data_IF_488749683058
#
_entry.id   IF_488749683058
#
_cell.length_a   1.000
_cell.length_b   1.000
_cell.length_c   1.000
_cell.angle_alpha   90.00
_cell.angle_beta   90.00
_cell.angle_gamma   90.00
#
_symmetry.space_group_name_H-M   'P 1'
#
loop_
_entity.id
_entity.type
_entity.pdbx_description
1 polymer ?
#
# COMPACT_ATOMS: atom_id res chain seq x y z
N UNK A 1 -53.87 -23.88 -13.41
CA UNK A 1 -54.22 -23.55 -12.21
C UNK A 1 -53.33 -24.40 -11.63
N UNK A 2 -52.37 -24.09 -10.89
CA UNK A 2 -51.31 -23.04 -10.78
C UNK A 2 -50.02 -23.36 -9.59
N UNK A 3 -48.74 -22.60 -10.19
CA UNK A 3 -47.79 -22.59 -9.36
C UNK A 3 -46.64 -22.94 -9.09
N UNK A 4 -45.49 -23.57 -9.23
CA UNK A 4 -44.53 -23.52 -8.67
C UNK A 4 -44.31 -23.36 -7.48
N UNK A 5 -43.28 -24.37 -6.57
CA UNK A 5 -42.43 -23.85 -5.48
C UNK A 5 -41.31 -24.25 -5.78
N UNK A 6 -40.28 -23.36 -6.19
CA UNK A 6 -38.85 -23.45 -6.47
C UNK A 6 -38.36 -23.06 -5.16
N UNK A 7 -37.60 -24.21 -4.51
CA UNK A 7 -37.10 -24.42 -3.51
C UNK A 7 -35.42 -24.17 -3.87
N UNK A 8 -35.08 -22.84 -3.96
CA UNK A 8 -33.89 -22.11 -4.67
C UNK A 8 -33.04 -22.59 -2.61
N UNK A 9 -31.68 -23.98 -3.50
CA UNK A 9 -31.16 -23.30 -2.42
C UNK A 9 -30.09 -22.02 -1.88
N UNK A 10 -30.34 -21.59 -1.05
CA UNK A 10 -29.51 -20.59 -0.83
C UNK A 10 -28.79 -20.51 -0.34
N UNK A 11 -27.47 -19.88 -1.42
CA UNK A 11 -25.52 -19.59 -1.09
C UNK A 11 -25.48 -19.54 0.22
N UNK A 12 -24.95 -20.81 0.85
CA UNK A 12 -24.12 -20.56 1.73
C UNK A 12 -22.03 -20.37 1.01
N UNK A 13 -22.27 -18.68 0.79
CA UNK A 13 -21.08 -18.34 0.37
C UNK A 13 -21.23 -16.98 1.68
N UNK A 14 -21.22 -18.19 2.76
CA UNK A 14 -20.57 -17.70 4.35
C UNK A 14 -19.26 -17.89 3.86
N UNK A 15 -18.39 -16.71 3.78
CA UNK A 15 -16.60 -16.62 3.64
C UNK A 15 -16.40 -16.97 5.12
N UNK A 16 -16.14 -18.33 4.66
CA UNK A 16 -15.31 -18.61 6.68
C UNK A 16 -13.91 -17.74 6.09
N UNK A 17 -13.59 -17.15 7.12
CA UNK A 17 -12.13 -16.67 7.01
C UNK A 17 -11.58 -18.13 6.72
N UNK A 18 -10.83 -18.49 5.52
CA UNK A 18 -9.64 -19.42 5.43
C UNK A 18 -8.60 -18.99 6.06
N UNK A 19 -8.29 -19.27 7.21
CA UNK A 19 -7.00 -19.25 8.21
C UNK A 19 -6.35 -19.18 7.36
N UNK A 20 -5.87 -18.62 6.44
CA UNK A 20 -4.27 -18.24 5.52
C UNK A 20 -3.42 -19.26 6.19
N UNK A 21 -2.59 -20.17 5.38
CA UNK A 21 -1.84 -20.83 6.08
C UNK A 21 -0.64 -20.11 6.22
N UNK A 22 0.51 -20.80 7.27
CA UNK A 22 1.44 -19.81 7.73
C UNK A 22 2.22 -19.44 6.74
N UNK A 23 2.38 -20.45 5.96
CA UNK A 23 2.56 -20.10 4.33
C UNK A 23 2.44 -18.53 3.14
N UNK A 24 0.94 -18.68 3.37
CA UNK A 24 0.53 -17.60 2.42
C UNK A 24 1.23 -16.48 3.26
N UNK A 25 0.76 -16.55 4.78
CA UNK A 25 1.24 -15.14 5.30
C UNK A 25 2.80 -14.57 5.20
N UNK A 26 3.77 -16.10 5.52
CA UNK A 26 5.09 -15.63 5.00
C UNK A 26 5.19 -14.92 3.70
N UNK A 27 4.89 -16.00 2.58
CA UNK A 27 4.34 -15.12 1.50
C UNK A 27 3.95 -14.06 0.77
N UNK A 28 3.29 -13.83 1.52
CA UNK A 28 2.33 -12.09 1.48
C UNK A 28 3.62 -11.21 1.86
N UNK A 29 4.07 -11.32 3.45
CA UNK A 29 4.99 -10.37 4.34
C UNK A 29 6.25 -9.84 2.91
N UNK A 30 6.71 -11.32 2.53
CA UNK A 30 8.09 -11.61 1.42
C UNK A 30 7.75 -10.41 0.45
N UNK A 31 6.57 -11.06 -0.38
CA UNK A 31 6.09 -10.09 -1.30
C UNK A 31 5.93 -8.53 -1.02
N UNK A 32 5.52 -7.99 -0.06
CA UNK A 32 5.12 -6.67 0.71
C UNK A 32 6.54 -6.00 0.69
N UNK A 33 8.04 -6.72 1.23
CA UNK A 33 8.72 -6.95 1.69
C UNK A 33 9.81 -6.06 0.04
N UNK A 34 9.18 -7.22 -0.80
CA UNK A 34 10.19 -7.05 -2.35
C UNK A 34 9.94 -5.73 -2.63
N UNK A 35 8.17 -5.45 -3.20
CA UNK A 35 7.17 -4.36 -3.42
C UNK A 35 8.34 -3.28 -2.82
N UNK A 36 8.02 -3.10 -1.77
CA UNK A 36 8.22 -2.02 -0.70
C UNK A 36 10.13 -1.63 -0.84
N UNK A 37 10.87 -2.71 -1.37
CA UNK A 37 12.35 -2.12 -0.98
C UNK A 37 12.09 -1.20 -2.46
N UNK A 38 11.52 -1.96 -3.99
CA UNK A 38 11.75 -1.59 -5.34
C UNK A 38 11.02 -0.31 -4.76
N UNK A 39 10.04 0.28 -4.41
CA UNK A 39 9.47 1.23 -4.46
C UNK A 39 10.02 2.08 -3.41
N UNK A 40 11.20 2.28 -2.53
CA UNK A 40 11.82 2.57 -1.35
C UNK A 40 12.68 3.42 -2.80
N UNK A 41 13.73 2.09 -3.25
CA UNK A 41 14.56 2.63 -4.51
C UNK A 41 13.73 3.58 -5.36
N UNK A 42 12.97 3.34 -5.54
CA UNK A 42 12.39 4.24 -7.30
C UNK A 42 12.15 6.02 -6.88
N UNK A 43 11.51 5.81 -5.07
CA UNK A 43 11.66 7.35 -4.40
C UNK A 43 12.89 7.88 -4.05
N UNK A 44 14.01 6.98 -4.31
CA UNK A 44 15.25 7.47 -3.78
C UNK A 44 15.89 8.21 -5.05
N UNK A 45 15.59 7.80 -6.02
CA UNK A 45 15.71 7.67 -7.30
C UNK A 45 15.49 8.87 -8.20
N UNK A 46 14.50 9.37 -7.16
CA UNK A 46 13.57 10.57 -7.66
C UNK A 46 13.11 10.04 -9.34
N UNK A 47 13.11 8.88 -9.13
CA UNK A 47 12.71 8.06 -10.96
C UNK A 47 10.76 7.58 -11.16
N UNK A 48 10.31 8.47 -11.97
CA UNK A 48 9.18 8.22 -12.25
C UNK A 48 8.44 7.22 -12.86
N UNK A 49 9.09 6.63 -13.40
CA UNK A 49 9.04 5.37 -14.35
C UNK A 49 9.25 4.15 -13.17
N UNK A 50 10.14 4.14 -12.68
CA UNK A 50 10.52 3.15 -11.39
C UNK A 50 9.46 2.92 -11.07
N UNK A 51 8.88 4.06 -10.10
CA UNK A 51 8.09 4.35 -8.96
C UNK A 51 7.00 3.37 -9.91
N UNK A 52 6.23 3.79 -11.14
CA UNK A 52 5.37 3.10 -11.58
C UNK A 52 5.29 1.60 -11.59
N UNK A 53 6.34 0.98 -11.89
CA UNK A 53 6.87 0.07 -12.24
C UNK A 53 6.65 -0.90 -11.08
N UNK A 54 7.29 -0.02 -10.18
CA UNK A 54 7.33 -0.84 -8.36
C UNK A 54 6.00 -0.57 -7.66
N UNK A 55 5.44 -0.02 -8.30
CA UNK A 55 3.85 0.57 -7.58
C UNK A 55 2.70 -0.89 -8.40
N UNK A 56 3.18 -1.79 -9.63
CA UNK A 56 2.34 -2.11 -10.26
C UNK A 56 1.98 -3.33 -9.35
N UNK A 57 0.76 -4.03 -9.40
CA UNK A 57 0.40 -5.22 -8.96
C UNK A 57 0.95 -4.97 -6.92
N UNK A 58 0.81 -3.69 -6.23
CA UNK A 58 0.45 -3.54 -5.10
C UNK A 58 -0.37 -3.48 -4.72
N UNK A 59 -1.65 -3.48 -5.35
CA UNK A 59 -2.96 -3.75 -4.57
C UNK A 59 -3.18 -5.11 -4.40
N UNK A 60 -2.67 -5.80 -5.39
CA UNK A 60 -2.56 -7.45 -5.40
C UNK A 60 -2.39 -8.09 -4.42
N UNK A 61 -0.91 -7.77 -3.97
CA UNK A 61 0.31 -7.74 -3.04
C UNK A 61 -0.15 -7.37 -1.35
N UNK A 62 -0.90 -6.10 -1.34
CA UNK A 62 -1.76 -6.16 -0.32
C UNK A 62 -3.03 -6.44 0.12
N UNK A 63 -4.09 -7.21 -0.84
CA UNK A 63 -5.71 -7.28 -0.40
C UNK A 63 -5.08 -8.44 -1.17
N UNK A 64 -4.68 -9.60 -2.24
CA UNK A 64 -5.28 -10.60 -2.35
C UNK A 64 -4.05 -12.13 -1.79
N UNK A 65 -3.66 -11.82 -0.99
CA UNK A 65 -3.08 -13.22 0.10
C UNK A 65 -3.69 -13.73 0.87
N UNK A 66 -4.72 -13.69 0.42
CA UNK A 66 -5.61 -14.94 1.55
C UNK A 66 -5.76 -14.82 2.98
N UNK A 67 -4.54 -13.43 4.03
CA UNK A 67 -4.69 -12.74 4.72
C UNK A 67 -4.23 -11.22 4.76
N UNK A 68 -5.28 -10.87 5.81
CA UNK A 68 -4.99 -9.33 5.58
C UNK A 68 -4.03 -8.83 6.61
N UNK A 69 -2.87 -7.89 5.55
CA UNK A 69 -2.26 -7.14 6.37
C UNK A 69 -2.35 -5.89 7.66
N UNK A 70 -1.76 -5.65 8.99
CA UNK A 70 -2.06 -4.94 9.41
C UNK A 70 -2.24 -3.32 8.88
N UNK A 71 -3.14 -2.70 9.23
CA UNK A 71 -3.28 -1.00 8.67
C UNK A 71 -2.06 -0.45 8.16
N UNK A 72 -0.63 -0.48 8.63
CA UNK A 72 0.15 0.12 8.41
C UNK A 72 1.04 -0.46 7.30
N UNK A 73 1.00 -2.17 7.09
CA UNK A 73 1.19 -2.82 6.04
C UNK A 73 0.14 -2.36 4.70
N UNK A 74 -1.03 -1.97 4.92
CA UNK A 74 -1.62 -1.70 3.99
C UNK A 74 -1.46 0.03 3.10
N UNK A 75 -0.66 0.12 3.86
CA UNK A 75 -0.05 1.96 3.33
C UNK A 75 0.89 1.90 2.13
N UNK A 76 1.28 0.84 2.19
CA UNK A 76 2.22 0.40 0.37
C UNK A 76 1.25 0.91 -0.74
N UNK A 77 -0.05 1.18 -0.94
CA UNK A 77 -1.12 1.44 -1.53
C UNK A 77 -0.81 3.11 -1.56
N UNK A 78 -0.99 3.42 -0.06
CA UNK A 78 -1.21 4.83 -0.03
C UNK A 78 0.26 5.93 -0.22
N UNK A 79 1.26 4.92 -0.08
CA UNK A 79 2.72 5.72 -0.23
C UNK A 79 2.59 5.25 -2.19
N UNK A 80 2.33 4.31 -3.03
CA UNK A 80 2.60 4.59 -4.03
C UNK A 80 1.54 5.54 -4.64
N UNK A 81 0.41 5.64 -4.42
CA UNK A 81 -0.74 6.81 -4.46
C UNK A 81 0.28 7.93 -4.40
N UNK A 82 0.34 8.78 -3.35
CA UNK A 82 1.07 10.12 -3.12
C UNK A 82 2.21 10.20 -3.63
N UNK A 83 3.32 9.47 -4.21
CA UNK A 83 4.53 9.40 -4.48
C UNK A 83 4.28 9.72 -6.22
N UNK A 84 3.08 8.81 -6.38
CA UNK A 84 2.45 8.89 -7.94
C UNK A 84 2.33 10.31 -8.20
N UNK A 85 1.46 10.74 -7.53
CA UNK A 85 1.00 12.80 -8.01
C UNK A 85 1.91 13.24 -7.72
N UNK A 86 3.02 13.28 -6.66
CA UNK A 86 3.87 13.90 -6.27
C UNK A 86 4.72 14.19 -7.38
N UNK A 87 5.28 12.81 -8.01
CA UNK A 87 6.10 12.76 -9.15
C UNK A 87 5.62 13.31 -10.68
N UNK A 88 4.24 12.87 -11.10
CA UNK A 88 3.29 13.76 -12.04
C UNK A 88 3.49 15.26 -11.65
N UNK A 89 3.59 15.44 -10.41
CA UNK A 89 3.64 17.23 -10.38
C UNK A 89 4.90 18.17 -10.89
N UNK A 90 5.76 17.10 -10.30
CA UNK A 90 7.04 17.38 -10.51
C UNK A 90 7.53 17.61 -11.68
N UNK A 91 7.06 16.58 -12.66
CA UNK A 91 7.37 16.48 -13.77
C UNK A 91 6.11 17.98 -14.95
N UNK A 92 5.21 18.32 -14.39
CA UNK A 92 4.37 18.81 -15.00
C UNK A 92 4.20 19.83 -14.76
N UNK A 93 4.93 20.90 -13.71
CA UNK A 93 5.35 21.88 -12.96
C UNK A 93 4.13 22.82 -12.40
N UNK A 94 2.85 22.33 -12.27
CA UNK A 94 1.65 22.79 -12.88
C UNK A 94 0.93 22.30 -11.42
N UNK A 95 1.23 23.01 -10.31
CA UNK A 95 0.34 22.16 -8.93
C UNK A 95 -0.05 23.49 -8.36
N UNK A 96 -1.79 22.81 -8.63
CA UNK A 96 -3.16 24.10 -7.76
C UNK A 96 -2.35 24.14 -6.12
N UNK A 97 -2.76 25.12 -5.52
CA UNK A 97 -2.80 25.24 -3.98
C UNK A 97 -3.57 23.90 -3.29
N UNK A 98 -4.68 24.14 -3.64
CA UNK A 98 -5.67 22.89 -3.27
C UNK A 98 -5.31 21.03 -3.49
N UNK A 99 -4.38 21.17 -4.88
CA UNK A 99 -3.32 19.77 -4.93
C UNK A 99 -2.36 19.95 -3.99
N UNK A 100 -1.49 20.68 -3.82
CA UNK A 100 -0.81 20.29 -3.12
C UNK A 100 -1.05 20.07 -1.36
N UNK A 101 -1.95 20.89 -1.15
CA UNK A 101 -2.58 20.93 0.45
C UNK A 101 -2.93 19.51 0.79
N UNK A 102 -3.79 18.59 -0.90
CA UNK A 102 -4.52 17.55 -0.18
C UNK A 102 -3.18 16.80 -0.24
N UNK A 103 -2.21 16.45 -1.36
CA UNK A 103 -1.10 15.79 -0.87
C UNK A 103 -0.37 15.66 0.44
N UNK A 104 -0.10 16.37 0.79
CA UNK A 104 0.79 16.43 1.81
C UNK A 104 -0.78 16.46 3.36
N UNK A 105 -1.50 16.44 3.10
CA UNK A 105 -2.53 15.72 3.90
C UNK A 105 -2.36 14.35 3.69
N UNK A 106 -2.86 13.66 2.49
CA UNK A 106 -2.03 12.20 2.51
C UNK A 106 -0.42 11.64 2.45
N UNK A 107 0.22 12.54 2.50
CA UNK A 107 1.99 12.26 3.04
C UNK A 107 1.80 11.99 4.35
N UNK A 108 1.25 12.97 4.78
CA UNK A 108 1.16 12.95 6.60
C UNK A 108 0.72 11.89 7.15
N UNK A 109 -0.37 11.47 6.44
CA UNK A 109 -1.18 10.04 6.73
C UNK A 109 -0.85 8.86 6.58
N UNK A 110 -0.43 8.59 5.53
CA UNK A 110 0.62 7.83 5.23
C UNK A 110 1.84 6.88 5.66
N UNK A 111 2.60 8.62 5.92
CA UNK A 111 3.68 8.44 7.07
C UNK A 111 3.14 8.13 8.56
N UNK A 112 2.22 8.78 9.16
CA UNK A 112 1.55 8.58 10.46
C UNK A 112 1.45 6.66 10.80
N UNK A 113 0.98 6.03 9.84
CA UNK A 113 0.76 5.08 9.80
C UNK A 113 1.63 4.08 9.71
N UNK A 114 2.81 4.18 8.80
CA UNK A 114 3.56 3.55 9.07
C UNK A 114 5.13 3.27 9.95
N UNK A 115 4.74 4.75 10.65
CA UNK A 115 5.50 5.22 12.03
C UNK A 115 5.22 3.72 13.00
N UNK A 116 3.62 3.35 12.76
CA UNK A 116 3.17 2.69 13.81
C UNK A 116 3.79 1.18 13.16
N UNK A 117 4.31 0.75 12.42
CA UNK A 117 4.75 -0.41 11.66
C UNK A 117 5.26 -0.93 13.40
N UNK A 118 5.57 -2.38 13.58
CA UNK A 118 5.65 -3.13 14.12
C UNK A 118 6.62 -4.58 13.98
N UNK A 119 7.61 -5.48 14.43
CA UNK A 119 7.99 -6.31 13.96
C UNK A 119 7.06 -7.51 13.57
N UNK A 120 7.66 -8.38 12.47
CA UNK A 120 7.18 -9.23 11.66
C UNK A 120 7.83 -9.98 12.08
N UNK A 121 7.25 -11.57 12.27
CA UNK A 121 8.10 -12.78 12.74
C UNK A 121 8.27 -13.23 11.19
N UNK A 122 7.90 -13.71 10.38
CA UNK A 122 7.44 -13.81 9.15
C UNK A 122 8.48 -13.57 8.45
N UNK A 123 8.93 -11.94 8.26
CA UNK A 123 9.30 -11.44 7.21
C UNK A 123 10.26 -10.35 8.16
N UNK A 124 11.62 -10.22 8.86
CA UNK A 124 12.35 -9.27 9.49
C UNK A 124 12.69 -7.89 8.63
N UNK A 125 12.45 -7.72 7.28
CA UNK A 125 12.82 -6.70 6.97
C UNK A 125 11.43 -5.56 6.93
N UNK A 126 10.46 -6.29 7.51
CA UNK A 126 9.00 -5.68 7.20
C UNK A 126 9.38 -3.85 8.06
N UNK A 127 9.73 -4.49 9.34
CA UNK A 127 10.15 -3.30 10.22
C UNK A 127 10.79 -1.79 9.34
N UNK A 128 12.12 -2.42 9.23
CA UNK A 128 12.93 -1.02 8.68
C UNK A 128 12.56 -0.95 7.50
N UNK A 129 11.89 -1.50 6.48
CA UNK A 129 11.21 -1.01 5.20
C UNK A 129 10.14 0.06 5.49
N UNK A 130 9.62 -0.09 6.35
CA UNK A 130 8.61 0.68 6.83
C UNK A 130 9.03 1.89 7.20
N UNK A 131 10.31 2.12 8.36
CA UNK A 131 10.94 3.29 8.89
C UNK A 131 11.45 3.67 8.10
N UNK A 132 12.15 3.04 7.10
CA UNK A 132 12.92 4.08 5.79
C UNK A 132 11.60 4.76 4.81
N UNK A 133 10.63 4.29 4.71
CA UNK A 133 10.08 4.80 4.07
C UNK A 133 8.89 6.32 4.83
N UNK A 134 8.94 6.04 6.02
CA UNK A 134 8.54 7.33 7.21
C UNK A 134 10.06 8.56 6.59
N UNK A 135 11.35 8.04 6.73
CA UNK A 135 12.10 9.19 6.49
C UNK A 135 12.27 9.83 4.68
N UNK A 136 11.98 8.44 3.96
CA UNK A 136 11.57 9.04 2.83
C UNK A 136 10.53 10.40 3.03
N UNK A 137 9.59 10.13 3.27
CA UNK A 137 8.22 10.93 3.21
C UNK A 137 8.65 12.02 4.64
N UNK A 138 8.97 12.40 5.44
CA UNK A 138 9.68 13.23 5.91
C UNK A 138 10.55 13.95 5.41
N UNK A 139 11.19 13.32 4.77
CA UNK A 139 12.31 14.20 3.25
C UNK A 139 11.38 14.68 2.17
N UNK A 140 10.49 14.34 1.95
CA UNK A 140 9.62 14.85 0.85
C UNK A 140 8.45 15.83 1.44
N UNK A 141 7.84 15.41 2.56
CA UNK A 141 7.19 16.53 3.37
C UNK A 141 8.26 18.04 3.86
N UNK A 142 8.87 17.59 4.21
CA UNK A 142 10.04 18.98 4.42
C UNK A 142 10.29 19.72 2.79
N UNK A 143 10.45 18.85 1.58
CA UNK A 143 11.10 19.90 0.15
C UNK A 143 9.29 20.46 -0.27
N UNK A 144 8.29 19.70 -0.07
CA UNK A 144 7.28 19.95 -0.93
C UNK A 144 5.52 20.54 -0.63
N UNK A 145 6.26 20.06 1.14
CA UNK A 145 4.92 20.83 1.88
C UNK A 145 5.13 21.73 2.82
N UNK A 146 6.37 22.76 2.32
CA UNK A 146 6.63 23.41 3.23
C UNK A 146 6.24 25.22 2.31
#
# INVERSE_FOLDING_TARGET
>A
MGLAVRAATILALAGSPVLASAADKATGWRNWADHGERIALAIRAVNPAQLDSACQGVTGTVVGQGFQFPYWGQQLIGVCRVYGRLFDHLKDGNTTHSAKKSECKELKQARNNLAKATDVAEEPRALPLAQTRVVLMDAMRDTYCT
#
